data_IF_884529399205
#
_entry.id   IF_884529399205
#
_cell.length_a   1.000
_cell.length_b   1.000
_cell.length_c   1.000
_cell.angle_alpha   90.00
_cell.angle_beta   90.00
_cell.angle_gamma   90.00
#
_symmetry.space_group_name_H-M   'P 1'
#
loop_
_entity.id
_entity.type
_entity.pdbx_description
1 polymer ?
#
# COMPACT_ATOMS: atom_id res chain seq x y z
N UNK A 1 66.55 -33.87 -25.74
CA UNK A 1 66.35 -34.99 -25.23
C UNK A 1 67.03 -35.23 -23.69
N UNK A 2 66.17 -35.70 -22.51
CA UNK A 2 66.81 -36.40 -21.66
C UNK A 2 66.17 -36.07 -20.37
N UNK A 3 65.35 -36.80 -20.01
CA UNK A 3 64.46 -36.98 -18.84
C UNK A 3 65.24 -37.26 -17.71
N UNK A 4 64.68 -36.78 -16.54
CA UNK A 4 64.77 -37.02 -15.21
C UNK A 4 64.05 -36.98 -13.97
N UNK A 5 62.75 -37.86 -13.49
CA UNK A 5 62.09 -37.78 -12.29
C UNK A 5 62.78 -37.38 -11.05
N UNK A 6 61.98 -36.37 -10.07
CA UNK A 6 62.15 -37.07 -9.29
C UNK A 6 60.17 -36.29 -8.11
N UNK A 7 58.72 -36.73 -7.58
CA UNK A 7 59.08 -37.60 -6.82
C UNK A 7 58.69 -36.79 -5.92
N UNK A 8 57.52 -36.92 -5.24
CA UNK A 8 56.87 -36.25 -3.79
C UNK A 8 56.55 -35.26 -3.48
N UNK A 9 54.88 -35.30 -3.43
CA UNK A 9 54.40 -35.22 -2.54
C UNK A 9 53.23 -35.37 -2.39
N UNK A 10 52.28 -35.92 -1.26
CA UNK A 10 51.13 -36.42 -0.82
C UNK A 10 50.44 -35.27 -0.26
N UNK A 11 49.69 -34.27 -0.77
CA UNK A 11 48.68 -33.29 -0.04
C UNK A 11 47.10 -34.11 -0.15
N UNK A 12 46.79 -34.67 1.32
CA UNK A 12 45.89 -35.01 1.50
C UNK A 12 45.15 -33.50 2.04
N UNK A 13 43.68 -33.33 1.86
CA UNK A 13 43.20 -32.27 2.14
C UNK A 13 42.07 -32.25 2.32
N UNK A 14 41.40 -32.34 3.67
CA UNK A 14 40.38 -32.30 4.14
C UNK A 14 38.80 -31.92 3.54
N UNK A 15 37.47 -33.16 3.70
CA UNK A 15 36.24 -32.89 3.20
C UNK A 15 36.02 -31.69 4.11
N UNK A 16 35.42 -30.71 4.07
CA UNK A 16 34.58 -29.72 4.50
C UNK A 16 33.14 -29.94 3.77
N UNK A 17 32.11 -30.16 4.33
CA UNK A 17 30.96 -30.73 4.16
C UNK A 17 30.35 -28.88 4.70
N UNK A 18 30.17 -28.29 3.57
CA UNK A 18 29.23 -27.26 3.53
C UNK A 18 27.43 -27.30 3.92
N UNK A 19 27.21 -27.54 5.05
CA UNK A 19 25.93 -27.70 5.72
C UNK A 19 25.22 -26.08 5.47
N UNK A 20 24.68 -25.58 4.23
CA UNK A 20 24.16 -24.27 4.73
C UNK A 20 22.86 -24.51 5.06
N UNK A 21 22.78 -24.13 6.06
CA UNK A 21 21.44 -24.04 6.60
C UNK A 21 20.79 -22.85 6.46
N UNK A 22 19.37 -22.76 5.33
CA UNK A 22 18.84 -21.35 5.10
C UNK A 22 18.56 -21.10 6.17
N UNK A 23 18.47 -20.35 6.98
CA UNK A 23 17.85 -18.99 8.02
C UNK A 23 16.72 -18.63 7.46
N UNK A 24 15.66 -19.47 7.58
CA UNK A 24 13.84 -18.97 7.06
C UNK A 24 14.02 -17.31 8.51
N UNK A 25 14.05 -16.41 7.42
CA UNK A 25 14.10 -14.81 8.38
C UNK A 25 12.87 -14.75 9.00
N UNK A 26 12.85 -14.81 10.48
CA UNK A 26 11.59 -14.39 10.90
C UNK A 26 10.89 -13.22 10.37
N UNK A 27 9.71 -13.07 9.98
CA UNK A 27 8.99 -12.04 9.88
C UNK A 27 8.85 -11.41 11.16
N UNK A 28 9.61 -10.32 11.36
CA UNK A 28 9.78 -9.34 12.85
C UNK A 28 8.46 -9.30 11.76
N UNK A 29 7.31 -9.13 12.97
CA UNK A 29 5.85 -8.57 13.05
C UNK A 29 6.19 -7.24 13.69
N UNK A 30 6.20 -6.16 13.22
CA UNK A 30 5.97 -5.17 14.12
C UNK A 30 4.69 -4.89 14.32
N UNK A 31 4.39 -5.64 15.39
CA UNK A 31 3.62 -4.63 16.41
C UNK A 31 3.36 -3.79 16.69
N UNK A 32 3.04 -2.57 16.01
CA UNK A 32 2.85 -1.35 16.36
C UNK A 32 1.63 -1.44 17.40
N UNK A 33 1.18 -1.14 18.72
CA UNK A 33 0.39 -1.55 19.61
C UNK A 33 0.20 0.01 19.42
N UNK A 34 -1.08 0.65 18.84
CA UNK A 34 -1.27 2.08 19.29
C UNK A 34 -2.72 1.85 20.86
N UNK A 35 -2.27 2.29 21.67
CA UNK A 35 -3.13 2.48 22.78
C UNK A 35 -4.59 3.07 21.93
N UNK A 36 -6.10 2.25 22.11
CA UNK A 36 -7.15 3.01 22.65
C UNK A 36 -7.78 3.42 21.50
N UNK A 37 -7.43 3.10 19.79
CA UNK A 37 -8.72 3.35 19.25
C UNK A 37 -9.31 1.60 18.65
N UNK A 38 -10.58 1.95 17.79
CA UNK A 38 -10.94 0.60 17.88
C UNK A 38 -10.08 0.27 16.47
N UNK A 39 -9.77 -0.79 16.13
CA UNK A 39 -8.78 -1.61 15.54
C UNK A 39 -9.59 -1.23 14.24
N UNK A 40 -9.03 -1.09 13.21
CA UNK A 40 -9.79 -1.02 11.81
C UNK A 40 -8.12 -2.50 11.03
N UNK A 41 -9.35 -3.26 10.73
CA UNK A 41 -8.73 -4.21 9.91
C UNK A 41 -8.21 -4.18 8.84
N UNK A 42 -6.99 -3.08 8.69
CA UNK A 42 -6.54 -2.83 7.19
C UNK A 42 -6.08 -4.07 6.82
N UNK A 43 -6.01 -4.72 5.78
CA UNK A 43 -5.53 -5.45 4.77
C UNK A 43 -3.81 -5.23 4.47
N UNK A 44 -3.12 -6.06 4.72
CA UNK A 44 -1.59 -5.51 4.64
C UNK A 44 -1.15 -4.62 3.64
N UNK A 45 -1.45 -5.30 2.04
CA UNK A 45 -1.28 -4.47 1.27
C UNK A 45 -1.93 -3.58 0.71
N UNK A 46 -2.99 -2.80 1.70
CA UNK A 46 -3.79 -1.82 1.49
C UNK A 46 -3.41 -0.81 2.87
N UNK A 47 -2.36 -1.03 3.66
CA UNK A 47 -1.42 -0.09 3.79
C UNK A 47 -0.64 1.11 3.29
N UNK A 48 -1.12 2.68 3.78
CA UNK A 48 -0.49 3.80 3.10
C UNK A 48 0.22 4.24 3.98
N UNK A 49 1.51 4.01 3.02
CA UNK A 49 2.60 4.90 4.16
C UNK A 49 2.86 6.26 4.29
N UNK A 50 2.79 6.44 5.85
CA UNK A 50 2.29 8.17 6.44
C UNK A 50 0.85 8.42 6.21
N UNK A 51 -0.04 7.25 5.91
CA UNK A 51 -1.27 7.66 5.68
C UNK A 51 -2.07 7.36 7.63
N UNK A 52 -2.25 8.32 8.28
CA UNK A 52 -3.03 8.20 9.42
C UNK A 52 -5.26 8.22 9.15
N UNK A 53 -5.71 7.20 9.10
CA UNK A 53 -7.14 7.24 8.55
C UNK A 53 -8.30 8.23 9.63
N UNK A 54 -7.34 8.62 10.79
CA UNK A 54 -8.19 9.74 11.69
C UNK A 54 -8.29 10.91 11.04
N UNK A 55 -7.39 11.19 10.31
CA UNK A 55 -7.29 12.65 9.87
C UNK A 55 -7.88 12.35 8.16
N UNK A 56 -8.23 11.40 8.22
CA UNK A 56 -9.10 11.02 6.94
C UNK A 56 -10.15 11.81 6.28
N UNK A 57 -11.20 11.69 7.76
CA UNK A 57 -12.18 12.46 7.36
C UNK A 57 -12.65 13.97 7.19
N UNK A 58 -11.66 14.37 8.23
CA UNK A 58 -11.07 16.38 8.18
C UNK A 58 -10.57 16.43 6.78
N UNK A 59 -10.01 15.75 6.08
CA UNK A 59 -9.10 15.72 4.69
C UNK A 59 -10.50 15.91 3.97
N UNK A 60 -11.29 15.06 3.92
CA UNK A 60 -12.33 14.59 2.67
C UNK A 60 -13.55 15.48 2.62
N UNK A 61 -13.97 15.85 4.04
CA UNK A 61 -14.76 17.35 3.96
C UNK A 61 -14.21 18.14 3.86
N UNK A 62 -12.89 18.73 3.63
CA UNK A 62 -11.93 20.18 3.08
C UNK A 62 -12.18 19.99 1.88
N UNK A 63 -11.62 18.93 1.10
CA UNK A 63 -11.50 18.88 -0.83
C UNK A 63 -13.13 18.42 -1.00
N UNK A 64 -14.11 18.64 -0.25
CA UNK A 64 -15.43 18.27 -0.46
C UNK A 64 -15.88 17.21 -1.40
N UNK A 65 -15.08 16.19 -1.26
CA UNK A 65 -15.38 14.80 -1.67
C UNK A 65 -17.10 14.13 -1.63
N UNK A 66 -17.69 14.84 -0.25
CA UNK A 66 -19.18 14.49 -0.19
C UNK A 66 -20.28 14.85 -1.01
N UNK A 67 -19.64 16.25 -1.77
CA UNK A 67 -20.91 16.47 -2.87
C UNK A 67 -21.06 15.52 -3.78
N UNK A 68 -20.28 14.77 -4.27
CA UNK A 68 -19.99 13.41 -5.58
C UNK A 68 -20.74 12.53 -4.71
N UNK A 69 -19.56 11.95 -3.81
CA UNK A 69 -19.87 10.68 -3.02
C UNK A 69 -20.58 10.07 -1.95
N UNK A 70 -21.09 8.99 -1.55
CA UNK A 70 -21.84 8.57 -0.41
C UNK A 70 -20.11 8.00 -0.03
N UNK A 71 -19.99 7.97 1.57
CA UNK A 71 -19.12 7.94 2.63
C UNK A 71 -19.34 7.51 3.66
N UNK A 72 -19.95 6.37 4.23
CA UNK A 72 -19.49 6.47 6.05
C UNK A 72 -18.78 7.08 6.91
N UNK A 73 -19.45 7.31 8.16
CA UNK A 73 -18.26 7.83 8.60
C UNK A 73 -18.01 9.29 8.85
N UNK A 74 -18.28 10.23 7.46
CA UNK A 74 -18.11 11.24 6.85
C UNK A 74 -19.64 12.08 6.83
N UNK A 75 -19.75 13.20 7.76
CA UNK A 75 -21.07 14.31 7.96
C UNK A 75 -21.23 14.74 7.10
N UNK A 76 -22.49 14.47 5.87
CA UNK A 76 -22.97 15.27 5.07
C UNK A 76 -22.34 14.70 3.82
N UNK A 77 -21.66 13.53 3.45
CA UNK A 77 -21.17 12.69 2.24
C UNK A 77 -22.44 12.26 1.78
N UNK A 78 -23.33 12.86 1.18
CA UNK A 78 -24.31 11.71 0.51
C UNK A 78 -24.60 12.55 -1.18
N UNK A 79 -23.58 12.58 -1.60
CA UNK A 79 -23.42 13.21 -2.72
C UNK A 79 -23.74 11.56 -4.07
N UNK A 80 -24.13 11.81 -4.74
CA UNK A 80 -24.32 10.37 -5.79
C UNK A 80 -24.11 11.13 -7.46
N UNK A 81 -23.58 11.73 -7.35
CA UNK A 81 -22.79 12.08 -8.86
C UNK A 81 -21.36 11.03 -9.44
N UNK A 82 -20.69 10.91 -8.07
CA UNK A 82 -19.87 9.15 -8.21
C UNK A 82 -20.50 8.41 -7.36
N UNK A 83 -19.46 7.16 -7.41
CA UNK A 83 -20.11 5.78 -6.77
C UNK A 83 -20.51 5.95 -5.65
N UNK A 84 -20.95 5.67 -4.68
CA UNK A 84 -20.67 4.98 -3.40
C UNK A 84 -19.39 4.82 -2.99
N UNK A 85 -18.51 5.00 -1.71
CA UNK A 85 -17.41 4.49 -1.30
C UNK A 85 -17.69 3.57 -0.36
N UNK A 86 -18.48 2.86 -0.07
CA UNK A 86 -18.94 2.15 1.24
C UNK A 86 -17.70 1.52 1.60
N UNK A 87 -17.50 0.60 0.24
CA UNK A 87 -16.85 -0.51 0.27
C UNK A 87 -15.60 -0.56 -0.38
N UNK A 88 -14.82 0.30 -0.32
CA UNK A 88 -13.47 1.03 -1.31
C UNK A 88 -12.69 0.46 -0.74
N UNK A 89 -12.15 -0.58 0.86
CA UNK A 89 -11.18 -2.07 0.44
C UNK A 89 -11.72 -2.77 -0.56
N UNK A 90 -12.22 -3.45 -0.08
CA UNK A 90 -12.93 -4.25 -0.97
C UNK A 90 -12.81 -4.92 -2.52
N UNK A 91 -12.74 -3.20 -3.01
CA UNK A 91 -12.71 -3.76 -4.33
C UNK A 91 -11.61 -4.02 -5.08
N UNK A 92 -11.60 -4.81 -6.56
CA UNK A 92 -10.66 -5.32 -7.20
C UNK A 92 -9.94 -4.00 -7.86
N UNK A 93 -10.53 -2.86 -8.04
CA UNK A 93 -10.09 -2.01 -8.95
C UNK A 93 -10.59 -0.68 -8.60
N UNK A 94 -9.84 0.52 -9.26
CA UNK A 94 -10.17 1.99 -8.84
C UNK A 94 -10.85 2.57 -10.11
N UNK A 95 -11.68 3.20 -10.20
CA UNK A 95 -11.80 4.17 -11.65
C UNK A 95 -11.96 2.63 -12.94
N UNK A 96 -12.56 1.80 -12.20
CA UNK A 96 -12.58 0.81 -13.31
C UNK A 96 -11.58 0.33 -14.20
N UNK A 97 -10.49 0.46 -13.70
CA UNK A 97 -9.30 0.27 -14.82
C UNK A 97 -8.13 0.05 -13.69
N UNK A 98 -7.83 1.02 -12.65
CA UNK A 98 -6.53 1.09 -12.10
C UNK A 98 -6.57 -0.35 -10.98
N UNK A 99 -5.46 -1.39 -10.84
CA UNK A 99 -5.63 -2.11 -9.60
C UNK A 99 -5.53 -1.52 -8.06
N UNK A 100 -6.63 -1.72 -7.28
CA UNK A 100 -7.05 -1.36 -5.98
C UNK A 100 -5.52 -1.59 -5.55
N UNK A 101 -4.93 -0.38 -5.40
CA UNK A 101 -3.37 -0.54 -4.54
C UNK A 101 -2.86 0.91 -3.97
N UNK A 102 -2.47 1.13 -2.56
CA UNK A 102 -2.19 2.27 -2.13
C UNK A 102 -1.76 3.63 -3.26
N UNK A 103 -0.69 3.10 -4.03
CA UNK A 103 0.27 4.12 -4.93
C UNK A 103 -1.29 4.81 -6.47
N UNK A 104 -1.97 3.44 -6.82
CA UNK A 104 -2.78 3.74 -7.54
C UNK A 104 -4.20 4.79 -6.94
N UNK A 105 -4.35 4.20 -5.56
CA UNK A 105 -5.45 5.22 -4.89
C UNK A 105 -5.16 6.73 -4.88
N UNK A 106 -4.16 6.70 -4.24
CA UNK A 106 -3.09 8.36 -4.29
C UNK A 106 -3.08 9.19 -5.56
N UNK A 107 -2.87 7.97 -6.63
CA UNK A 107 -2.46 9.05 -8.09
C UNK A 107 -4.07 9.05 -8.37
N UNK A 108 -5.01 8.10 -8.45
CA UNK A 108 -6.20 8.80 -8.85
C UNK A 108 -6.86 10.19 -8.13
N UNK A 109 -6.84 10.25 -6.41
CA UNK A 109 -7.36 11.11 -6.01
C UNK A 109 -6.65 12.58 -6.76
N UNK A 110 -5.58 12.63 -6.90
CA UNK A 110 -4.74 13.67 -6.83
C UNK A 110 -4.39 14.53 -8.19
N UNK A 111 -4.73 13.39 -9.45
CA UNK A 111 -4.76 13.31 -10.75
C UNK A 111 -5.59 12.54 -11.76
N UNK A 112 -7.19 12.83 -11.03
CA UNK A 112 -8.09 11.80 -12.02
C UNK A 112 -7.72 11.92 -13.27
N UNK A 113 -8.13 13.76 -14.23
CA UNK A 113 -7.59 14.08 -15.20
C UNK A 113 -6.31 13.30 -16.24
N UNK A 114 -5.63 13.08 -15.37
CA UNK A 114 -4.46 12.25 -16.19
C UNK A 114 -4.23 11.00 -16.01
N UNK A 115 -5.42 10.31 -15.10
CA UNK A 115 -5.54 8.98 -15.03
C UNK A 115 -6.61 8.83 -16.54
N UNK A 116 -7.69 9.52 -16.23
CA UNK A 116 -8.95 9.15 -17.29
C UNK A 116 -9.76 10.62 -17.72
N UNK A 117 -8.85 11.05 -18.58
CA UNK A 117 -9.29 11.99 -19.61
C UNK A 117 -10.51 12.66 -19.09
N UNK A 118 -11.41 13.59 -19.31
CA UNK A 118 -12.92 13.55 -18.99
C UNK A 118 -13.43 13.18 -18.24
N UNK A 119 -13.25 12.27 -17.61
CA UNK A 119 -13.64 12.14 -16.03
C UNK A 119 -14.31 12.91 -15.40
N UNK A 120 -15.49 12.76 -14.59
CA UNK A 120 -16.66 13.90 -13.96
C UNK A 120 -15.83 14.20 -12.41
N UNK A 121 -14.35 13.29 -12.16
CA UNK A 121 -14.18 13.64 -11.18
C UNK A 121 -13.03 14.91 -11.39
N UNK A 122 -12.68 16.12 -10.79
CA UNK A 122 -12.21 16.69 -10.89
C UNK A 122 -11.03 16.66 -10.48
N UNK A 123 -9.80 17.53 -11.23
CA UNK A 123 -8.68 18.23 -10.33
C UNK A 123 -8.57 18.76 -8.57
N UNK A 124 -8.80 17.82 -8.00
CA UNK A 124 -8.89 18.41 -6.53
C UNK A 124 -7.52 19.39 -5.86
N UNK A 125 -6.70 18.97 -6.50
CA UNK A 125 -5.09 19.34 -6.03
C UNK A 125 -5.01 19.44 -4.52
N UNK A 126 -5.01 17.78 -4.12
CA UNK A 126 -5.09 17.42 -2.79
C UNK A 126 -3.68 17.20 -2.49
N UNK A 127 -3.24 17.85 -1.44
CA UNK A 127 -1.80 17.63 -0.81
C UNK A 127 -1.24 16.52 -0.71
N UNK A 128 -0.03 16.20 -0.88
CA UNK A 128 0.61 14.67 -1.04
C UNK A 128 0.10 14.30 1.02
N UNK A 129 0.24 15.06 1.83
CA UNK A 129 0.16 14.84 3.28
C UNK A 129 -1.92 14.44 3.68
N UNK A 130 -2.49 15.05 3.00
CA UNK A 130 -4.25 14.45 2.36
C UNK A 130 -4.74 13.63 2.19
N UNK A 131 -3.71 13.33 0.67
CA UNK A 131 -4.28 12.65 0.03
C UNK A 131 -3.84 10.46 0.62
N UNK A 132 -2.96 10.71 1.12
CA UNK A 132 -2.60 9.92 1.97
C UNK A 132 -3.19 9.58 3.42
N UNK A 133 -4.10 10.34 4.17
CA UNK A 133 -4.70 10.25 4.74
C UNK A 133 -6.10 9.84 4.66
N UNK A 134 -6.52 10.34 3.44
CA UNK A 134 -8.01 10.57 2.80
C UNK A 134 -7.53 8.97 2.46
N UNK A 135 -6.63 8.49 1.67
CA UNK A 135 -6.20 6.63 0.86
C UNK A 135 -6.42 5.65 2.14
N UNK A 136 -5.73 6.14 3.03
CA UNK A 136 -5.98 5.43 4.60
C UNK A 136 -7.29 5.34 5.15
N UNK A 137 -8.03 6.13 5.28
CA UNK A 137 -9.18 6.18 5.52
C UNK A 137 -10.42 5.13 4.84
N UNK A 138 -10.17 5.33 3.15
CA UNK A 138 -11.13 4.45 2.34
C UNK A 138 -10.67 3.16 2.82
N UNK A 139 -9.55 2.82 3.02
CA UNK A 139 -9.09 1.80 3.28
C UNK A 139 -9.58 0.88 4.69
N UNK A 140 -10.38 1.51 5.22
CA UNK A 140 -10.90 1.38 6.45
C UNK A 140 -12.28 0.91 6.14
N UNK A 141 -13.21 1.21 4.89
CA UNK A 141 -14.43 1.31 4.48
C UNK A 141 -14.83 -0.15 3.63
N UNK A 142 -15.12 -1.30 3.96
CA UNK A 142 -15.45 -3.02 3.80
C UNK A 142 -17.20 -2.79 3.79
#
# INVERSE_FOLDING_TARGET
MRKILALGLLALGLLALATGQSACGSAATLTSTIPGGPFVSVKPERQVPGGDPRLGPAAIRTYGCGSCHIIPGVPGARGKVGPPLTSMAERAFIAGQLPNTPANLIRWIQQPQAVEPGTAMPDLRVSEADVRHIAAYLYTLE
#
